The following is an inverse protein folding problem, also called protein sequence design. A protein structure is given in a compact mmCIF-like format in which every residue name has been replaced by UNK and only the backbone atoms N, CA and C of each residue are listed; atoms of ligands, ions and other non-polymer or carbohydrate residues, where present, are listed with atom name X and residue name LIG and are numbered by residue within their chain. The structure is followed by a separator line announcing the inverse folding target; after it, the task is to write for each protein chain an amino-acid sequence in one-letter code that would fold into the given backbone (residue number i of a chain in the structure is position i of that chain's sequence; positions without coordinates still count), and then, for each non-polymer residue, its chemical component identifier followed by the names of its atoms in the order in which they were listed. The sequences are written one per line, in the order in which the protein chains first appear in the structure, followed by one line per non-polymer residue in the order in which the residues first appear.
data_IF_069334970564
#
_entry.id   IF_069334970564
#
_cell.length_a   1.000
_cell.length_b   1.000
_cell.length_c   1.000
_cell.angle_alpha   90.00
_cell.angle_beta   90.00
_cell.angle_gamma   90.00
#
_symmetry.space_group_name_H-M   'P 1'
#
loop_
_entity.id
_entity.type
_entity.pdbx_description
1 polymer ?
#
# COMPACT_ATOMS: atom_id res chain seq x y z
N UNK A 1 21.69 -13.71 7.84
CA UNK A 1 20.67 -14.39 6.71
C UNK A 1 19.45 -13.85 7.49
N UNK A 2 19.07 -12.54 8.24
CA UNK A 2 17.45 -12.29 8.66
C UNK A 2 17.46 -10.73 8.44
N UNK A 3 16.78 -10.46 7.26
CA UNK A 3 16.20 -8.73 7.13
C UNK A 3 15.21 -9.19 7.41
N UNK A 4 15.05 -8.36 8.87
CA UNK A 4 14.06 -8.15 10.32
C UNK A 4 12.65 -7.86 9.19
N UNK A 5 11.81 -8.51 9.58
CA UNK A 5 10.47 -8.11 8.63
C UNK A 5 9.71 -6.74 9.40
N UNK A 6 10.57 -6.11 9.26
CA UNK A 6 9.86 -4.13 9.36
C UNK A 6 9.05 -4.23 8.51
N UNK A 7 8.44 -4.99 8.00
CA UNK A 7 7.72 -4.33 6.41
C UNK A 7 6.74 -4.22 7.17
N UNK A 8 5.55 -3.38 6.77
CA UNK A 8 3.99 -3.64 7.46
C UNK A 8 3.25 -3.89 6.38
N UNK A 9 2.19 -5.26 7.08
CA UNK A 9 1.56 -6.58 6.17
C UNK A 9 0.26 -5.13 5.26
N UNK A 10 0.13 -5.38 3.91
CA UNK A 10 -0.83 -4.95 3.69
C UNK A 10 -1.25 -6.14 2.76
N UNK A 11 -3.44 -6.05 2.26
CA UNK A 11 -4.11 -7.02 2.06
C UNK A 11 -4.92 -6.20 1.07
N UNK A 12 -5.21 -6.98 0.46
CA UNK A 12 -6.48 -6.18 -1.05
C UNK A 12 -7.59 -7.13 -1.17
N UNK A 13 -8.32 -7.00 -1.07
CA UNK A 13 -9.96 -7.75 -1.15
C UNK A 13 -10.81 -7.17 -1.72
N UNK A 14 -10.55 -7.98 -3.27
CA UNK A 14 -11.79 -7.72 -4.45
C UNK A 14 -12.80 -8.53 -4.49
N UNK A 15 -14.17 -7.75 -4.25
CA UNK A 15 -15.53 -8.67 -4.58
C UNK A 15 -15.84 -8.52 -5.77
N UNK A 16 -17.53 -8.51 -5.98
CA UNK A 16 -17.82 -8.05 -7.02
C UNK A 16 -18.45 -6.88 -7.22
N UNK A 17 -18.87 -6.05 -5.87
CA UNK A 17 -19.23 -4.82 -6.11
C UNK A 17 -18.12 -3.68 -5.97
N UNK A 18 -16.37 -4.29 -5.36
CA UNK A 18 -15.56 -3.54 -5.17
C UNK A 18 -14.30 -3.92 -4.59
N UNK A 19 -13.18 -2.89 -4.36
CA UNK A 19 -12.11 -3.61 -3.63
C UNK A 19 -11.63 -2.52 -2.51
N UNK A 20 -11.14 -3.35 -1.66
CA UNK A 20 -10.49 -3.21 -0.51
C UNK A 20 -9.18 -3.30 -0.50
N UNK A 21 -8.63 -2.03 0.63
CA UNK A 21 -7.38 -2.35 0.59
C UNK A 21 -7.25 -2.04 2.65
N UNK A 22 -6.08 -2.93 2.86
CA UNK A 22 -5.85 -2.89 4.23
C UNK A 22 -4.30 -2.62 4.66
N UNK A 23 -4.03 -1.74 5.05
CA UNK A 23 -2.15 -2.06 5.52
C UNK A 23 -2.24 -1.99 7.21
N UNK A 24 -1.63 -2.95 7.57
CA UNK A 24 -0.77 -2.52 9.00
C UNK A 24 -0.08 -1.06 9.04
N UNK A 25 -1.19 -0.78 10.30
CA UNK A 25 -0.11 0.74 10.29
C UNK A 25 0.66 0.78 11.84
N UNK A 26 2.10 0.45 11.51
CA UNK A 26 3.01 0.23 12.57
C UNK A 26 3.95 1.81 13.01
N UNK A 27 3.01 2.03 13.80
CA UNK A 27 3.62 3.59 14.49
C UNK A 27 4.88 3.95 14.93
N UNK A 28 5.93 4.62 15.00
CA UNK A 28 6.90 4.36 15.47
C UNK A 28 6.98 4.97 17.39
N UNK A 29 5.98 5.84 17.43
CA UNK A 29 5.66 6.32 18.41
C UNK A 29 3.90 6.72 18.41
N UNK A 30 3.51 6.62 20.19
CA UNK A 30 1.95 7.06 19.95
C UNK A 30 1.89 8.85 20.41
N UNK A 31 3.05 9.79 19.85
CA UNK A 31 2.87 10.51 19.68
C UNK A 31 2.55 11.34 18.44
N UNK A 32 2.46 10.39 17.08
CA UNK A 32 2.32 10.42 15.77
C UNK A 32 2.02 9.64 15.11
N UNK A 33 0.22 9.02 15.09
CA UNK A 33 0.20 8.29 14.26
C UNK A 33 -0.09 8.92 13.43
N UNK A 34 -0.08 10.17 12.59
CA UNK A 34 -0.96 10.40 11.64
C UNK A 34 -0.29 10.71 10.16
N UNK A 35 1.05 10.57 10.40
CA UNK A 35 2.10 11.47 8.93
C UNK A 35 2.35 10.17 8.06
N UNK A 36 1.90 9.02 8.34
CA UNK A 36 2.05 7.66 7.81
C UNK A 36 0.97 7.57 7.01
N UNK A 37 0.80 7.46 5.94
CA UNK A 37 -0.56 6.99 4.58
C UNK A 37 0.18 5.98 4.32
N UNK A 38 0.05 4.94 4.16
CA UNK A 38 0.33 3.94 3.40
C UNK A 38 -0.42 3.27 2.66
N UNK A 39 -1.69 4.05 2.47
CA UNK A 39 -2.89 4.09 1.32
C UNK A 39 -2.96 5.34 0.71
N UNK A 40 -2.55 5.28 -0.37
CA UNK A 40 -2.64 6.25 -1.23
C UNK A 40 -3.80 6.70 -2.72
N UNK A 41 -4.38 7.56 -2.65
CA UNK A 41 -5.14 8.00 -4.09
C UNK A 41 -4.58 8.00 -5.05
N UNK A 42 -4.30 7.29 -6.54
CA UNK A 42 -3.97 7.41 -7.13
C UNK A 42 -4.69 8.65 -8.15
N UNK A 43 -5.80 8.21 -7.90
CA UNK A 43 -6.96 8.71 -8.82
C UNK A 43 -8.12 8.54 -8.11
N UNK A 44 -9.43 8.50 -8.55
CA UNK A 44 -10.83 8.84 -8.05
C UNK A 44 -11.15 7.59 -8.06
N UNK A 45 -10.94 6.59 -8.99
CA UNK A 45 -10.96 5.38 -8.83
C UNK A 45 -10.11 4.31 -8.59
N UNK A 46 -8.59 4.85 -8.49
CA UNK A 46 -7.58 4.03 -8.52
C UNK A 46 -7.04 3.97 -6.87
N UNK A 47 -6.90 3.27 -6.05
CA UNK A 47 -5.70 3.49 -4.94
C UNK A 47 -4.88 2.31 -5.15
N UNK A 48 -3.50 2.50 -3.97
CA UNK A 48 -2.46 1.71 -4.20
C UNK A 48 -1.98 1.09 -2.73
N UNK A 49 -1.52 0.71 -2.60
CA UNK A 49 -1.11 0.15 -0.72
C UNK A 49 0.09 -0.50 -0.46
N UNK A 50 1.27 0.11 0.21
CA UNK A 50 2.59 -0.29 0.21
C UNK A 50 2.72 -0.62 1.30
N UNK A 51 3.61 -1.96 1.00
CA UNK A 51 3.89 -2.69 2.69
C UNK A 51 4.99 -2.31 3.24
N UNK A 52 6.21 -1.24 3.25
CA UNK A 52 7.24 -0.42 3.34
C UNK A 52 7.02 0.64 4.09
N UNK A 53 7.49 1.25 4.80
CA UNK A 53 8.25 3.24 5.30
C UNK A 53 8.21 3.45 4.54
N UNK A 54 7.30 4.37 3.90
CA UNK A 54 7.17 5.33 2.81
C UNK A 54 8.38 6.81 3.88
N UNK A 55 9.09 6.71 3.23
CA UNK A 55 10.19 7.83 3.18
C UNK A 55 10.36 9.03 1.63
N UNK A 56 10.67 10.02 2.40
CA UNK A 56 10.44 10.61 1.34
C UNK A 56 11.27 10.53 0.02
N UNK A 57 12.54 9.90 0.34
CA UNK A 57 13.48 8.96 -0.88
C UNK A 57 12.84 7.82 -1.55
N UNK A 58 12.51 7.26 -0.97
CA UNK A 58 11.04 6.36 -2.02
C UNK A 58 10.54 6.50 -2.12
N UNK A 59 9.69 7.31 -2.52
CA UNK A 59 8.48 8.24 -3.28
C UNK A 59 9.91 8.04 -4.58
N UNK A 60 10.45 7.94 -4.65
CA UNK A 60 11.77 8.20 -6.24
C UNK A 60 12.03 6.32 -6.21
N UNK A 61 12.04 5.44 -5.14
CA UNK A 61 13.06 4.06 -5.25
C UNK A 61 11.51 3.55 -5.13
N UNK A 62 10.42 3.39 -5.96
CA UNK A 62 9.90 2.66 -6.26
C UNK A 62 10.01 1.63 -6.87
N UNK A 63 11.06 2.17 -7.78
CA UNK A 63 11.79 1.32 -9.52
C UNK A 63 12.85 0.21 -8.86
N UNK A 64 13.06 -0.26 -7.82
CA UNK A 64 13.90 -1.43 -6.91
C UNK A 64 13.38 -2.73 -7.67
N UNK A 65 13.46 -3.82 -8.45
CA UNK A 65 12.74 -4.78 -8.30
C UNK A 65 12.74 -6.50 -7.38
N UNK A 66 13.29 -5.80 -6.53
CA UNK A 66 13.09 -6.55 -5.33
C UNK A 66 12.91 -6.11 -3.87
N UNK A 67 11.77 -5.50 -3.61
CA UNK A 67 11.65 -5.13 -2.29
C UNK A 67 10.27 -4.78 -1.90
N UNK A 68 9.52 -4.18 -2.96
CA UNK A 68 8.19 -3.87 -2.85
C UNK A 68 7.52 -4.10 -3.61
N UNK A 69 6.25 -4.94 -3.06
CA UNK A 69 5.31 -5.23 -3.67
C UNK A 69 3.90 -4.18 -3.43
N UNK A 70 3.76 -3.53 -4.76
CA UNK A 70 2.35 -2.39 -4.66
C UNK A 70 1.01 -2.96 -4.81
N UNK A 71 0.00 -3.19 -3.41
CA UNK A 71 -1.31 -3.58 -4.28
C UNK A 71 -2.01 -2.24 -4.55
N UNK A 72 -2.42 -2.40 -6.04
CA UNK A 72 -2.98 -1.74 -6.76
C UNK A 72 -4.54 -2.16 -7.12
N UNK A 73 -5.21 -0.90 -6.40
CA UNK A 73 -6.70 -1.65 -6.84
C UNK A 73 -7.76 -0.69 -7.49
N UNK A 74 -8.58 -0.89 -8.18
CA UNK A 74 -9.46 0.04 -9.05
C UNK A 74 -10.76 -0.84 -9.26
N UNK A 75 -11.99 0.44 -10.00
CA UNK A 75 -12.91 -0.17 -9.92
C UNK A 75 -13.70 1.26 -11.04
N UNK A 76 -13.40 0.18 -12.46
CA UNK A 76 -13.71 0.70 -13.50
C UNK A 76 -15.29 0.47 -14.39
N UNK A 77 -15.73 0.82 -15.34
CA UNK A 77 -16.67 -0.03 -16.07
C UNK A 77 -16.53 -1.57 -16.17
N UNK A 78 -15.83 -2.39 -16.52
CA UNK A 78 -15.08 -3.48 -16.28
C UNK A 78 -15.09 -4.34 -14.73
N UNK A 79 -15.60 -3.60 -14.18
CA UNK A 79 -15.68 -3.73 -12.34
C UNK A 79 -14.29 -3.34 -11.32
N UNK A 80 -14.50 -4.18 -10.38
CA UNK A 80 -12.93 -4.29 -9.61
C UNK A 80 -12.03 -4.93 -9.89
N UNK A 81 -10.90 -4.66 -9.89
CA UNK A 81 -9.44 -5.03 -10.29
C UNK A 81 -8.79 -4.44 -9.41
N UNK A 82 -7.74 -5.97 -8.85
CA UNK A 82 -6.74 -6.12 -7.57
C UNK A 82 -5.75 -6.22 -8.66
N UNK A 83 -4.54 -5.68 -8.72
CA UNK A 83 -3.16 -6.34 -9.08
C UNK A 83 -1.93 -6.06 -7.71
N UNK A 84 -0.57 -6.92 -8.19
CA UNK A 84 -0.02 -6.52 -7.35
C UNK A 84 1.93 -6.58 -7.94
#
# INVERSE_FOLDING_TARGET
MEAINLGSTAIGIKTKDGVVLAVEKCSPSPLNPALLSKIMEIDEYIGCAMSRLITDALVETQSRPFGVSPLIAGHDENGPSLDN
#
